data_IF_334622122031
#
_entry.id   IF_334622122031
#
_cell.length_a   1.000
_cell.length_b   1.000
_cell.length_c   1.000
_cell.angle_alpha   90.00
_cell.angle_beta   90.00
_cell.angle_gamma   90.00
#
_symmetry.space_group_name_H-M   'P 1'
#
loop_
_entity.id
_entity.type
_entity.pdbx_description
1 polymer ?
#
# COMPACT_ATOMS: atom_id res chain seq x y z
N UNK A 1 5.94 -17.45 1.09
CA UNK A 1 5.79 -16.26 1.38
C UNK A 1 5.56 -14.94 0.46
N UNK A 2 6.60 -14.85 -0.15
CA UNK A 2 6.74 -13.53 -0.59
C UNK A 2 5.76 -13.60 -1.79
N UNK A 3 6.14 -14.51 -2.74
CA UNK A 3 5.13 -14.73 -4.10
C UNK A 3 3.71 -14.39 -3.95
N UNK A 4 2.45 -15.17 -3.59
CA UNK A 4 1.73 -15.20 -2.76
C UNK A 4 0.64 -13.67 -2.05
N UNK A 5 1.81 -13.40 -1.91
CA UNK A 5 1.12 -11.77 -1.45
C UNK A 5 1.13 -10.68 -2.80
N UNK A 6 2.68 -11.06 -2.98
CA UNK A 6 2.79 -10.75 -4.55
C UNK A 6 1.48 -10.72 -5.32
N UNK A 7 1.09 -11.48 -5.68
CA UNK A 7 -0.12 -12.17 -6.54
C UNK A 7 -1.81 -11.48 -5.56
N UNK A 8 -1.89 -11.59 -4.37
CA UNK A 8 -2.64 -10.80 -3.96
C UNK A 8 -2.34 -9.36 -4.05
N UNK A 9 -1.42 -8.40 -3.59
CA UNK A 9 -1.34 -7.18 -3.58
C UNK A 9 -1.78 -6.72 -5.47
N UNK A 10 -1.65 -7.86 -6.64
CA UNK A 10 -1.26 -7.15 -7.84
C UNK A 10 -2.67 -7.69 -8.32
N UNK A 11 -3.43 -8.38 -7.95
CA UNK A 11 -4.99 -8.69 -7.88
C UNK A 11 -5.94 -7.59 -7.41
N UNK A 12 -5.68 -6.89 -6.07
CA UNK A 12 -6.09 -5.74 -5.39
C UNK A 12 -6.16 -4.76 -6.43
N UNK A 13 -4.89 -4.57 -6.60
CA UNK A 13 -4.40 -2.75 -7.67
C UNK A 13 -4.88 -3.42 -9.31
N UNK A 14 -4.90 -4.36 -9.92
CA UNK A 14 -5.80 -4.68 -11.02
C UNK A 14 -7.34 -3.94 -10.64
N UNK A 15 -8.01 -3.94 -9.56
CA UNK A 15 -9.17 -3.66 -9.28
C UNK A 15 -9.20 -1.96 -9.46
N UNK A 16 -7.94 -1.02 -9.21
CA UNK A 16 -7.73 0.41 -9.55
C UNK A 16 -7.16 0.55 -11.09
N UNK A 17 -7.09 -0.36 -12.10
CA UNK A 17 -7.12 0.05 -13.01
C UNK A 17 -4.71 -0.02 -13.54
N UNK A 18 -4.36 0.23 -12.74
CA UNK A 18 -3.12 -0.16 -12.84
C UNK A 18 -2.64 -1.33 -13.52
N UNK A 19 -1.97 -1.02 -14.22
CA UNK A 19 -1.40 -2.42 -15.42
C UNK A 19 0.07 -2.27 -15.75
N UNK A 20 0.77 -3.04 -15.74
CA UNK A 20 2.65 -3.01 -16.35
C UNK A 20 3.26 -2.04 -14.97
N UNK A 21 3.91 -1.47 -15.90
CA UNK A 21 4.80 -0.73 -14.87
C UNK A 21 3.97 -0.07 -13.60
N UNK A 22 2.86 0.67 -14.34
CA UNK A 22 2.62 1.10 -12.89
C UNK A 22 1.88 0.35 -12.04
N UNK A 23 1.81 -0.79 -12.19
CA UNK A 23 0.71 -1.45 -11.12
C UNK A 23 2.75 -2.07 -10.06
N UNK A 24 3.58 -2.22 -11.05
CA UNK A 24 5.06 -2.73 -9.86
C UNK A 24 4.74 -1.46 -9.12
N UNK A 25 4.92 -0.39 -9.43
CA UNK A 25 5.42 1.03 -8.51
C UNK A 25 4.51 0.91 -7.75
N UNK A 26 3.30 0.63 -8.04
CA UNK A 26 2.30 0.45 -6.58
C UNK A 26 3.01 -0.35 -5.29
N UNK A 27 2.76 -1.77 -6.48
CA UNK A 27 3.62 -2.84 -5.62
C UNK A 27 4.51 -2.52 -4.69
N UNK A 28 5.84 -1.28 -5.50
CA UNK A 28 6.88 -1.13 -4.88
C UNK A 28 6.73 -0.52 -3.33
N UNK A 29 5.83 0.61 -4.02
CA UNK A 29 5.52 1.51 -2.83
C UNK A 29 4.81 0.76 -1.38
N UNK A 30 3.71 -0.03 -2.08
CA UNK A 30 2.97 -0.06 -0.63
C UNK A 30 4.31 -1.48 0.17
N UNK A 31 4.85 -2.12 -0.28
CA UNK A 31 5.58 -2.83 0.33
C UNK A 31 6.72 -2.01 1.14
N UNK A 32 7.48 -0.89 0.48
CA UNK A 32 8.16 -0.25 1.19
C UNK A 32 7.50 0.39 2.14
N UNK A 33 6.09 0.97 2.32
CA UNK A 33 5.77 1.35 3.91
C UNK A 33 5.61 0.51 4.68
N UNK A 34 4.65 -0.50 3.94
CA UNK A 34 4.00 -1.73 5.02
C UNK A 34 5.57 -2.28 5.52
N UNK A 35 6.71 -2.53 5.03
CA UNK A 35 7.86 -3.31 5.50
C UNK A 35 8.55 -1.89 6.62
N UNK A 36 9.02 -0.29 6.06
CA UNK A 36 9.41 1.10 7.24
C UNK A 36 8.30 0.47 8.14
N UNK A 37 6.89 0.42 8.27
CA UNK A 37 6.17 0.48 9.41
C UNK A 37 6.66 -0.41 10.39
N UNK A 38 5.80 -1.43 9.93
CA UNK A 38 6.65 -2.23 10.65
C UNK A 38 7.50 -2.79 11.37
N UNK A 39 9.00 -2.17 10.51
CA UNK A 39 10.26 -2.13 11.10
C UNK A 39 10.36 -1.04 12.10
N UNK A 40 9.60 -0.13 12.08
CA UNK A 40 9.64 1.00 13.21
C UNK A 40 8.80 0.78 14.60
N UNK A 41 8.06 -0.60 14.41
CA UNK A 41 6.87 -0.84 14.92
C UNK A 41 7.71 -2.20 16.19
N UNK A 42 8.49 -2.99 15.72
CA UNK A 42 9.55 -4.03 15.73
C UNK A 42 10.42 -3.32 16.71
N UNK A 43 10.85 -2.14 16.56
CA UNK A 43 12.34 -1.29 17.08
C UNK A 43 11.51 -0.82 18.25
N UNK A 44 10.11 -0.63 18.50
CA UNK A 44 9.66 0.22 19.40
C UNK A 44 9.82 1.85 19.14
N UNK A 45 9.66 1.81 17.62
CA UNK A 45 10.10 3.45 17.56
C UNK A 45 9.20 4.41 17.81
N UNK A 46 7.77 4.01 17.91
CA UNK A 46 6.33 4.94 17.72
C UNK A 46 7.06 5.78 19.10
N UNK A 47 7.31 5.15 20.22
CA UNK A 47 7.23 5.70 21.72
C UNK A 47 5.88 7.13 22.12
N UNK A 48 5.10 7.16 21.26
CA UNK A 48 4.41 7.85 21.91
C UNK A 48 2.66 7.25 21.91
N UNK A 49 1.83 7.21 22.77
CA UNK A 49 0.57 6.80 23.86
C UNK A 49 -0.72 6.60 22.81
N UNK A 50 -0.26 6.82 21.06
CA UNK A 50 -1.06 6.59 20.11
C UNK A 50 -1.35 4.67 19.53
N UNK A 51 -2.62 4.23 19.65
CA UNK A 51 -2.96 3.57 19.11
C UNK A 51 -1.82 3.53 17.48
N UNK A 52 -0.87 1.99 17.72
CA UNK A 52 -0.09 1.82 16.87
C UNK A 52 -0.92 0.92 15.58
N UNK A 53 -1.93 0.18 15.77
CA UNK A 53 -2.78 -0.16 14.98
C UNK A 53 -3.82 0.70 13.98
N UNK A 54 -4.57 1.53 14.78
CA UNK A 54 -4.91 2.84 14.19
C UNK A 54 -4.27 4.11 12.96
N UNK A 55 -3.02 3.88 13.52
CA UNK A 55 -1.65 4.32 12.50
C UNK A 55 -1.63 3.44 11.00
N UNK A 56 -1.23 2.24 11.53
CA UNK A 56 -1.39 0.81 10.27
C UNK A 56 -2.41 1.28 9.07
N UNK A 57 -3.83 1.15 10.01
CA UNK A 57 -5.14 1.46 9.19
C UNK A 57 -5.07 2.48 8.36
N UNK A 58 -4.30 3.96 9.15
CA UNK A 58 -4.72 4.95 8.54
C UNK A 58 -3.84 5.47 7.02
N UNK A 59 -2.46 4.94 7.27
CA UNK A 59 -1.07 4.77 6.28
C UNK A 59 -2.18 3.68 4.90
N UNK A 60 -2.41 2.38 5.14
CA UNK A 60 -2.99 1.65 4.16
C UNK A 60 -4.21 2.46 3.72
N UNK A 61 -5.50 2.68 4.33
CA UNK A 61 -6.33 3.85 3.70
C UNK A 61 -5.81 5.03 2.98
N UNK A 62 -4.47 5.49 3.49
CA UNK A 62 -4.34 7.07 2.65
C UNK A 62 -3.29 6.11 1.29
N UNK A 63 -2.21 5.32 1.65
CA UNK A 63 -1.79 4.63 0.30
C UNK A 63 -2.82 4.24 -0.82
N UNK A 64 -3.99 3.39 -0.76
CA UNK A 64 -4.81 3.03 -1.41
C UNK A 64 -5.76 4.11 -1.99
N UNK A 65 -6.19 4.98 -1.12
CA UNK A 65 -6.96 6.23 -1.64
C UNK A 65 -6.06 7.38 -2.92
N UNK A 66 -4.69 7.12 -2.30
CA UNK A 66 -4.12 8.23 -3.47
C UNK A 66 -3.49 7.47 -4.70
N UNK A 67 -4.29 5.66 -4.81
CA UNK A 67 -4.09 5.35 -6.38
C UNK A 67 -4.79 5.88 -7.62
N UNK A 68 -4.55 6.08 -8.60
CA UNK A 68 -5.78 6.06 -9.45
C UNK A 68 -7.15 5.34 -9.31
N UNK A 69 -7.96 5.78 -9.81
CA UNK A 69 -9.26 4.83 -10.17
C UNK A 69 -9.27 4.61 -11.23
N UNK A 70 -10.49 3.62 -11.99
CA UNK A 70 -10.65 3.07 -13.28
C UNK A 70 -10.73 4.10 -14.14
N UNK A 71 -11.53 5.16 -13.64
CA UNK A 71 -12.73 5.88 -14.00
C UNK A 71 -12.37 6.96 -14.23
N UNK A 72 -10.84 7.37 -14.07
CA UNK A 72 -10.11 9.04 -14.06
C UNK A 72 -9.34 9.05 -15.40
N UNK A 73 -9.64 7.92 -16.29
CA UNK A 73 -8.91 7.73 -17.66
C UNK A 73 -9.52 9.69 -18.32
N UNK A 74 -8.38 10.19 -18.94
CA UNK A 74 -9.00 11.82 -19.59
C UNK A 74 -9.91 11.04 -20.57
N UNK A 75 -11.14 11.92 -20.70
CA UNK A 75 -11.90 11.80 -21.71
C UNK A 75 -11.75 12.38 -22.93
N UNK A 76 -12.01 11.35 -24.17
CA UNK A 76 -11.16 12.27 -25.76
C UNK A 76 -11.66 13.23 -25.70
#
# INVERSE_FOLDING_TARGET
ASEEILAVLRAVLEAYGLRDEAAVHAIRGLRSLLHGFVSLELAGGFGMPIDVDESFDRLVRIYIGGLPRRDQAPRP
#
